data_IF_969636331005
#
_entry.id   IF_969636331005
#
_cell.length_a   1.000
_cell.length_b   1.000
_cell.length_c   1.000
_cell.angle_alpha   90.00
_cell.angle_beta   90.00
_cell.angle_gamma   90.00
#
_symmetry.space_group_name_H-M   'P 1'
#
loop_
_entity.id
_entity.type
_entity.pdbx_description
1 polymer ?
#
# COMPACT_ATOMS: atom_id res chain seq x y z
N UNK A 1 6.41 -34.39 21.53
CA UNK A 1 5.88 -33.64 22.88
C UNK A 1 6.85 -32.72 22.94
N UNK A 2 6.72 -31.61 22.07
CA UNK A 2 7.35 -30.31 22.30
C UNK A 2 6.97 -28.87 21.46
N UNK A 3 5.73 -28.66 21.67
CA UNK A 3 5.14 -27.40 21.58
C UNK A 3 4.28 -26.91 22.37
N UNK A 4 4.24 -26.85 23.91
CA UNK A 4 3.39 -25.99 24.68
C UNK A 4 3.92 -25.26 25.57
N UNK A 5 5.49 -24.88 25.31
CA UNK A 5 5.90 -24.11 25.88
C UNK A 5 5.15 -22.75 26.16
N UNK A 6 4.59 -22.09 26.84
CA UNK A 6 4.35 -21.05 26.67
C UNK A 6 5.53 -19.71 27.36
N UNK A 7 5.45 -19.05 26.58
CA UNK A 7 6.29 -18.32 26.65
C UNK A 7 5.89 -17.02 27.67
N UNK A 8 7.01 -15.86 28.20
CA UNK A 8 6.81 -15.72 29.49
C UNK A 8 5.93 -14.45 29.08
N UNK A 9 5.35 -14.49 30.04
CA UNK A 9 3.87 -12.81 29.75
C UNK A 9 3.38 -13.21 28.52
N UNK A 10 3.08 -14.62 28.03
CA UNK A 10 2.17 -14.95 27.13
C UNK A 10 0.83 -15.27 27.93
N UNK A 11 -0.31 -14.40 27.03
CA UNK A 11 -1.92 -13.97 27.31
C UNK A 11 -2.88 -14.82 26.48
N UNK A 12 -3.75 -15.54 26.24
CA UNK A 12 -4.86 -15.54 25.61
C UNK A 12 -5.83 -15.63 25.53
N UNK A 13 -7.00 -14.90 24.60
CA UNK A 13 -7.77 -14.50 24.38
C UNK A 13 -8.66 -15.27 23.03
N UNK A 14 -9.87 -15.65 23.33
CA UNK A 14 -11.02 -16.33 22.35
C UNK A 14 -10.98 -15.38 21.13
N UNK A 15 -11.22 -15.69 20.02
CA UNK A 15 -11.79 -15.49 18.71
C UNK A 15 -13.16 -15.05 18.70
N UNK A 16 -13.77 -14.19 18.42
CA UNK A 16 -15.08 -13.63 18.82
C UNK A 16 -16.31 -14.37 18.34
N UNK A 17 -15.54 -14.88 16.65
CA UNK A 17 -16.66 -15.67 16.18
C UNK A 17 -16.34 -17.30 15.84
N UNK A 18 -15.24 -17.66 16.22
CA UNK A 18 -14.30 -18.66 15.82
C UNK A 18 -13.84 -19.47 17.43
N UNK A 19 -15.19 -19.92 18.32
CA UNK A 19 -15.46 -20.52 19.07
C UNK A 19 -14.13 -21.09 19.85
N UNK A 20 -13.81 -22.33 18.97
CA UNK A 20 -12.59 -23.23 19.01
C UNK A 20 -11.13 -22.79 18.93
N UNK A 21 -11.03 -21.31 19.00
CA UNK A 21 -9.40 -21.22 18.78
C UNK A 21 -9.20 -19.89 19.80
N UNK A 22 -8.45 -19.55 20.38
CA UNK A 22 -7.71 -18.68 21.36
C UNK A 22 -6.39 -18.12 20.42
N UNK A 23 -6.78 -16.78 20.20
CA UNK A 23 -5.32 -16.02 19.80
C UNK A 23 -4.27 -15.21 21.31
N UNK A 24 -2.95 -15.91 20.96
CA UNK A 24 -2.25 -15.09 21.62
C UNK A 24 -2.14 -13.41 21.44
N UNK A 25 -1.42 -13.07 22.64
CA UNK A 25 -1.02 -11.36 22.35
C UNK A 25 0.45 -11.77 21.88
N UNK A 26 1.31 -12.85 21.79
CA UNK A 26 2.30 -13.16 20.96
C UNK A 26 2.41 -13.67 19.45
N UNK A 27 1.14 -13.79 19.14
CA UNK A 27 1.08 -14.07 17.23
C UNK A 27 0.36 -15.61 17.27
N UNK A 28 0.98 -16.31 18.22
CA UNK A 28 0.20 -17.70 18.30
C UNK A 28 -1.32 -17.80 18.28
N UNK A 29 -1.74 -19.02 17.73
CA UNK A 29 -2.78 -19.35 17.55
C UNK A 29 -3.22 -20.65 17.95
N UNK A 30 -4.28 -20.61 19.34
CA UNK A 30 -4.36 -22.65 20.21
C UNK A 30 -5.82 -22.92 19.49
N UNK A 31 -5.65 -24.21 19.32
CA UNK A 31 -6.96 -24.96 18.71
C UNK A 31 -7.68 -25.73 19.86
N UNK A 32 -8.75 -25.27 20.61
CA UNK A 32 -9.27 -26.16 21.48
C UNK A 32 -9.46 -27.82 21.15
N UNK A 33 -10.36 -27.72 19.56
CA UNK A 33 -10.87 -28.84 19.38
C UNK A 33 -9.32 -29.68 18.55
N UNK A 34 -8.09 -29.23 18.83
CA UNK A 34 -6.93 -30.40 18.59
C UNK A 34 -6.42 -30.46 19.68
N UNK A 35 -6.07 -29.51 20.66
CA UNK A 35 -5.84 -29.26 21.85
C UNK A 35 -4.08 -28.84 21.24
N UNK A 36 -3.65 -28.24 20.58
CA UNK A 36 -2.28 -27.52 20.49
C UNK A 36 -1.93 -26.41 19.24
N UNK A 37 -1.10 -26.06 19.51
CA UNK A 37 -0.55 -24.53 18.92
C UNK A 37 -0.85 -24.38 17.04
N UNK A 38 -1.73 -24.13 16.35
CA UNK A 38 -1.75 -24.09 15.24
C UNK A 38 -0.24 -23.67 14.08
N UNK A 39 -0.35 -24.61 13.34
CA UNK A 39 1.00 -23.99 12.10
C UNK A 39 0.13 -22.73 11.74
N UNK A 40 1.22 -22.15 11.72
CA UNK A 40 1.38 -21.02 10.39
C UNK A 40 2.36 -20.73 9.34
N UNK A 41 1.20 -20.32 8.41
CA UNK A 41 2.24 -20.47 7.04
C UNK A 41 2.82 -19.00 6.10
N UNK A 42 3.38 -18.77 5.06
CA UNK A 42 3.17 -17.75 4.25
C UNK A 42 2.94 -18.52 2.46
N UNK A 43 2.25 -17.40 2.15
CA UNK A 43 1.89 -18.15 0.52
C UNK A 43 2.37 -16.99 0.02
N UNK A 44 2.77 -17.14 -1.21
CA UNK A 44 2.52 -15.54 -2.25
C UNK A 44 2.26 -14.38 -1.79
N UNK A 45 2.45 -14.34 -0.44
CA UNK A 45 2.11 -13.11 0.37
C UNK A 45 3.63 -13.00 1.65
N UNK A 46 3.61 -11.53 1.91
CA UNK A 46 4.15 -11.50 2.55
C UNK A 46 4.12 -11.46 3.93
N UNK A 47 3.11 -11.85 4.39
CA UNK A 47 2.35 -11.61 5.69
C UNK A 47 1.99 -13.70 6.05
N UNK A 48 2.20 -13.47 7.65
CA UNK A 48 1.64 -15.07 8.34
C UNK A 48 0.53 -14.88 7.99
N UNK A 49 -0.08 -16.51 7.58
CA UNK A 49 -1.58 -16.66 7.49
C UNK A 49 -1.75 -17.92 8.57
N UNK A 50 -3.15 -17.83 8.31
CA UNK A 50 -3.42 -19.05 9.27
C UNK A 50 -5.22 -19.38 8.76
N UNK A 51 -5.32 -20.50 8.80
CA UNK A 51 -7.11 -21.29 8.22
C UNK A 51 -7.15 -21.83 9.31
N UNK A 52 -8.76 -21.14 9.59
CA UNK A 52 -9.54 -21.46 10.62
C UNK A 52 -10.91 -21.86 9.89
N UNK A 53 -11.43 -23.26 10.88
CA UNK A 53 -12.76 -23.86 10.81
C UNK A 53 -13.84 -23.53 11.29
N UNK A 54 -15.44 -22.73 11.15
CA UNK A 54 -16.10 -22.63 11.84
C UNK A 54 -16.98 -23.86 12.36
N UNK A 55 -17.64 -23.74 13.25
CA UNK A 55 -19.00 -24.56 13.72
C UNK A 55 -19.09 -25.30 12.75
N UNK A 56 -19.65 -24.55 10.98
CA UNK A 56 -20.50 -24.93 10.06
C UNK A 56 -19.45 -25.71 9.33
N UNK A 57 -17.98 -26.36 9.41
CA UNK A 57 -17.21 -26.92 9.03
C UNK A 57 -16.36 -25.72 7.66
N UNK A 58 -17.03 -24.46 7.76
CA UNK A 58 -16.54 -23.44 6.76
C UNK A 58 -15.02 -22.85 6.55
N UNK A 59 -14.24 -23.40 5.91
CA UNK A 59 -12.90 -22.63 6.53
C UNK A 59 -12.54 -20.82 5.61
N UNK A 60 -12.20 -20.37 6.41
CA UNK A 60 -11.39 -19.26 6.27
C UNK A 60 -10.36 -18.83 6.49
N UNK A 61 -9.47 -18.03 6.44
CA UNK A 61 -8.24 -17.94 5.69
C UNK A 61 -7.77 -16.33 6.74
N UNK A 62 -6.84 -16.18 7.50
CA UNK A 62 -6.75 -15.04 8.02
C UNK A 62 -5.12 -14.61 8.05
N UNK A 63 -4.89 -13.46 8.17
CA UNK A 63 -3.77 -12.85 8.85
C UNK A 63 -3.52 -12.74 9.83
N UNK A 64 -2.54 -13.06 10.39
CA UNK A 64 -1.95 -13.05 12.11
C UNK A 64 -1.98 -12.30 12.95
N UNK A 65 -1.56 -11.04 12.35
CA UNK A 65 -0.88 -9.28 12.62
C UNK A 65 -3.03 -9.16 12.64
N UNK A 66 -3.54 -9.55 11.92
CA UNK A 66 -5.34 -8.99 11.80
C UNK A 66 -5.82 -9.65 13.04
N UNK A 67 -5.65 -10.58 12.83
CA UNK A 67 -6.31 -11.46 14.17
C UNK A 67 -5.90 -11.34 15.40
N UNK A 68 -4.66 -10.98 15.47
CA UNK A 68 -4.09 -10.21 17.01
C UNK A 68 -4.95 -8.88 17.15
N UNK A 69 -4.71 -8.24 16.18
CA UNK A 69 -5.43 -6.81 16.25
C UNK A 69 -6.94 -6.80 16.82
N UNK A 70 -7.36 -7.98 16.25
CA UNK A 70 -8.65 -8.20 16.15
C UNK A 70 -9.40 -7.98 17.53
N UNK A 71 -8.39 -9.30 18.29
CA UNK A 71 -8.62 -9.52 19.53
C UNK A 71 -8.11 -8.85 20.34
N UNK A 72 -7.08 -7.86 19.85
CA UNK A 72 -6.62 -7.48 21.38
C UNK A 72 -6.26 -6.10 21.23
N UNK A 73 -6.97 -5.66 19.79
CA UNK A 73 -6.61 -4.19 20.29
C UNK A 73 -7.62 -3.58 19.83
N UNK A 74 -8.20 -2.50 20.91
CA UNK A 74 -9.19 -2.02 20.65
C UNK A 74 -9.00 -0.70 19.34
N UNK A 75 -10.33 -0.88 18.05
CA UNK A 75 -10.58 -0.01 17.14
C UNK A 75 -11.82 0.94 17.28
N UNK A 76 -12.07 1.73 17.74
CA UNK A 76 -13.25 2.39 18.18
C UNK A 76 -13.45 3.64 16.70
N UNK A 77 -12.74 3.60 16.09
CA UNK A 77 -12.38 4.67 14.99
C UNK A 77 -12.86 3.89 13.56
N UNK A 78 -12.86 2.41 13.43
CA UNK A 78 -12.74 1.19 12.29
C UNK A 78 -12.28 1.67 11.36
N UNK A 79 -10.62 1.96 11.90
CA UNK A 79 -9.31 1.94 10.66
C UNK A 79 -9.20 0.68 10.02
N UNK A 80 -9.10 0.54 8.89
CA UNK A 80 -9.16 -0.53 8.18
C UNK A 80 -7.80 -1.62 7.49
N UNK A 81 -6.89 -0.60 8.43
CA UNK A 81 -5.46 -1.49 7.92
C UNK A 81 -4.78 -1.65 9.28
N UNK A 82 -3.85 -3.32 9.97
CA UNK A 82 -3.23 -2.84 10.27
C UNK A 82 -1.70 -2.80 9.96
N UNK A 83 -0.76 -2.15 11.25
CA UNK A 83 0.59 -1.19 11.14
C UNK A 83 1.33 -2.19 11.50
N UNK A 84 2.22 -2.46 10.96
CA UNK A 84 3.89 -2.91 11.97
C UNK A 84 4.69 -1.88 12.80
N UNK A 85 4.50 -1.28 13.73
CA UNK A 85 5.67 -0.42 14.40
C UNK A 85 6.80 -0.35 14.07
N UNK A 86 7.91 -1.68 14.23
CA UNK A 86 8.74 -1.50 13.86
C UNK A 86 8.84 -2.05 12.13
N UNK A 87 7.60 -2.39 11.14
CA UNK A 87 8.41 -2.33 9.89
C UNK A 87 8.38 -4.03 9.59
N UNK A 88 8.50 -4.86 10.89
CA UNK A 88 8.62 -6.26 10.78
C UNK A 88 7.48 -7.04 10.30
N UNK A 89 7.39 -7.62 9.36
CA UNK A 89 5.85 -8.15 8.91
C UNK A 89 6.17 -9.77 9.83
N UNK A 90 7.49 -10.00 10.40
CA UNK A 90 6.98 -11.43 11.09
C UNK A 90 6.93 -11.06 12.83
N UNK A 91 7.17 -10.04 13.04
CA UNK A 91 6.97 -9.79 14.33
C UNK A 91 5.25 -9.37 14.90
N UNK A 92 4.63 -9.93 14.94
CA UNK A 92 3.05 -10.23 15.36
C UNK A 92 3.02 -9.86 16.57
N UNK A 93 3.38 -9.84 17.53
CA UNK A 93 3.14 -9.40 18.61
C UNK A 93 2.32 -8.08 18.96
N UNK A 94 1.43 -8.19 19.88
CA UNK A 94 0.29 -7.17 20.48
C UNK A 94 0.88 -5.78 20.48
N UNK A 95 2.08 -5.44 21.51
CA UNK A 95 2.71 -4.82 21.29
C UNK A 95 3.78 -3.78 19.93
N UNK A 96 3.41 -4.67 19.25
CA UNK A 96 4.36 -4.34 17.95
C UNK A 96 3.34 -3.94 16.93
N UNK A 97 2.14 -4.04 16.90
CA UNK A 97 0.60 -3.66 15.96
C UNK A 97 -0.13 -2.43 16.43
N UNK A 98 -0.82 -1.53 15.80
CA UNK A 98 -1.76 -0.84 15.61
C UNK A 98 -2.81 -0.80 14.94
N UNK A 99 -3.79 -0.18 14.56
CA UNK A 99 -5.06 -0.01 13.80
C UNK A 99 -4.50 1.57 13.19
N UNK A 100 -4.66 1.20 11.90
CA UNK A 100 -3.96 3.13 11.02
C UNK A 100 -5.21 2.86 9.80
N UNK A 101 -5.16 3.79 9.21
CA UNK A 101 -5.64 4.67 8.12
C UNK A 101 -4.91 4.08 6.95
N UNK A 102 -5.14 4.46 5.37
CA UNK A 102 -4.05 4.14 4.72
C UNK A 102 -2.83 5.25 4.03
N UNK A 103 -3.87 6.72 4.88
CA UNK A 103 -2.62 7.52 4.51
C UNK A 103 -1.57 7.58 5.74
N UNK A 104 -2.39 7.25 7.21
CA UNK A 104 -1.28 6.95 8.46
C UNK A 104 0.01 6.04 7.85
N UNK A 105 -0.75 4.86 7.26
CA UNK A 105 0.13 3.71 6.95
C UNK A 105 1.15 3.98 6.09
N UNK A 106 1.05 4.89 5.24
CA UNK A 106 1.81 5.13 4.36
C UNK A 106 2.96 6.29 4.65
N UNK A 107 2.53 7.47 5.45
CA UNK A 107 3.41 7.71 6.53
C UNK A 107 4.06 7.36 7.19
N UNK A 108 3.55 6.20 8.08
CA UNK A 108 4.52 5.39 9.04
C UNK A 108 5.95 4.57 8.07
N UNK A 109 5.51 4.22 6.95
CA UNK A 109 6.21 3.33 5.97
C UNK A 109 7.24 4.26 5.17
N UNK A 110 6.65 6.17 5.08
CA UNK A 110 7.97 6.80 4.52
C UNK A 110 8.63 6.88 5.76
N UNK A 111 7.98 6.94 6.91
CA UNK A 111 9.55 7.32 8.28
C UNK A 111 10.24 6.65 8.40
N UNK A 112 10.13 5.24 8.23
CA UNK A 112 10.96 4.13 8.13
C UNK A 112 11.44 3.71 7.14
N UNK A 113 11.55 4.36 5.70
CA UNK A 113 12.07 4.44 4.49
C UNK A 113 11.95 2.61 4.06
N UNK A 114 10.38 2.38 4.19
CA UNK A 114 10.10 1.12 3.63
C UNK A 114 9.27 1.11 2.43
N UNK A 115 8.97 2.74 2.39
CA UNK A 115 8.89 2.62 1.16
C UNK A 115 9.89 3.13 -0.54
N UNK A 116 9.96 2.09 -1.29
CA UNK A 116 10.64 2.01 -2.19
C UNK A 116 10.50 3.23 -3.24
N UNK A 117 9.33 3.85 -3.72
CA UNK A 117 9.35 5.37 -3.55
C UNK A 117 9.68 6.52 -2.99
N UNK A 118 10.28 6.42 -1.47
CA UNK A 118 10.98 7.41 -0.83
C UNK A 118 11.79 7.75 -1.86
N UNK A 119 12.07 8.26 -2.93
CA UNK A 119 13.48 8.94 -3.56
C UNK A 119 13.06 10.11 -3.23
N UNK A 120 14.42 10.93 -2.35
CA UNK A 120 14.29 12.10 -1.77
C UNK A 120 13.88 13.22 -2.73
N UNK A 121 12.75 14.24 -2.26
CA UNK A 121 11.80 15.36 -3.30
C UNK A 121 12.52 15.64 -4.73
N UNK A 122 14.28 15.56 -4.82
CA UNK A 122 14.58 15.75 -5.84
C UNK A 122 14.18 15.54 -6.97
N UNK A 123 13.50 13.98 -7.38
CA UNK A 123 12.70 13.53 -8.24
C UNK A 123 11.27 13.72 -8.58
N UNK A 124 10.85 14.78 -7.14
CA UNK A 124 9.39 15.03 -8.18
C UNK A 124 9.51 15.45 -9.01
N UNK A 125 10.35 16.01 -9.37
CA UNK A 125 10.32 16.87 -11.25
C UNK A 125 10.37 15.81 -12.17
N UNK A 126 10.53 14.43 -11.66
CA UNK A 126 10.92 13.45 -13.09
C UNK A 126 9.64 12.49 -12.57
N UNK A 127 8.64 12.78 -11.77
CA UNK A 127 7.29 12.01 -11.75
C UNK A 127 6.68 12.60 -12.97
N UNK A 128 6.23 13.66 -13.76
CA UNK A 128 6.02 14.02 -14.84
C UNK A 128 6.29 12.94 -16.35
N UNK A 129 7.68 12.73 -16.09
CA UNK A 129 8.16 11.68 -17.20
C UNK A 129 7.79 10.10 -16.90
N UNK A 130 6.38 10.16 -17.51
CA UNK A 130 6.15 8.89 -18.01
C UNK A 130 6.91 8.39 -19.21
N UNK A 131 7.15 7.22 -19.32
CA UNK A 131 8.11 6.78 -20.44
C UNK A 131 7.75 7.39 -21.57
N UNK A 132 8.37 7.99 -22.26
CA UNK A 132 8.28 8.82 -23.71
C UNK A 132 9.33 9.59 -23.26
N UNK A 133 10.13 9.43 -24.48
CA UNK A 133 11.84 10.18 -24.19
C UNK A 133 12.00 11.86 -24.30
N UNK A 134 10.96 12.44 -23.74
CA UNK A 134 10.47 13.73 -24.04
C UNK A 134 11.22 14.74 -22.34
N UNK A 135 12.54 15.62 -22.97
CA UNK A 135 12.93 16.43 -21.51
C UNK A 135 11.66 17.57 -21.24
N UNK A 136 10.37 17.78 -22.12
CA UNK A 136 9.65 18.68 -22.29
C UNK A 136 8.63 18.53 -21.06
N UNK A 137 7.30 19.13 -20.24
CA UNK A 137 6.41 19.08 -19.79
C UNK A 137 5.10 19.09 -20.81
N UNK A 138 4.21 17.98 -20.49
CA UNK A 138 3.37 17.29 -21.62
C UNK A 138 3.84 16.80 -22.81
N UNK A 139 4.63 16.67 -22.83
CA UNK A 139 5.15 16.01 -24.16
C UNK A 139 5.63 14.14 -24.05
N UNK A 140 5.04 13.41 -24.80
CA UNK A 140 5.55 11.83 -24.81
C UNK A 140 5.61 11.47 -26.58
N UNK A 141 6.45 10.33 -26.68
CA UNK A 141 6.36 10.27 -27.85
C UNK A 141 5.62 9.15 -28.32
N UNK A 142 4.52 9.27 -29.44
CA UNK A 142 4.30 8.28 -29.64
C UNK A 142 3.85 7.30 -30.43
N UNK A 143 4.70 6.12 -29.84
CA UNK A 143 5.69 4.71 -30.92
C UNK A 143 4.88 4.18 -31.88
N UNK A 144 3.64 4.29 -31.71
CA UNK A 144 3.01 3.55 -32.79
C UNK A 144 2.72 4.61 -33.86
N UNK A 145 2.67 5.69 -33.98
CA UNK A 145 2.50 7.00 -34.87
C UNK A 145 3.42 7.54 -35.25
N UNK A 146 4.59 7.15 -34.40
CA UNK A 146 6.51 7.76 -34.51
C UNK A 146 6.11 9.87 -34.76
N UNK A 147 5.04 10.35 -33.46
CA UNK A 147 4.89 11.46 -33.60
C UNK A 147 5.01 11.92 -32.30
N UNK A 148 5.44 12.85 -32.25
CA UNK A 148 5.44 13.73 -30.84
C UNK A 148 4.20 14.17 -30.15
N UNK A 149 3.35 13.47 -29.36
CA UNK A 149 2.01 14.14 -28.79
C UNK A 149 2.15 15.34 -27.37
N UNK A 150 1.56 16.05 -27.43
CA UNK A 150 1.41 16.95 -26.23
C UNK A 150 -0.16 16.99 -25.96
N UNK A 151 -0.76 17.51 -24.73
CA UNK A 151 -1.41 17.83 -24.45
C UNK A 151 -1.26 18.07 -22.85
N UNK A 152 -2.67 18.98 -22.35
CA UNK A 152 -2.38 19.06 -20.61
C UNK A 152 -3.60 18.72 -20.46
N UNK A 153 -2.97 17.99 -18.83
CA UNK A 153 -4.14 17.38 -18.00
C UNK A 153 -4.69 18.01 -16.78
N UNK A 154 -5.83 18.38 -16.62
CA UNK A 154 -6.05 19.76 -15.88
C UNK A 154 -7.92 18.87 -15.27
N UNK A 155 -7.82 18.28 -13.71
CA UNK A 155 -9.26 18.11 -13.15
C UNK A 155 -9.57 16.42 -14.28
N UNK A 156 -8.37 15.48 -13.82
CA UNK A 156 -8.43 14.39 -14.04
C UNK A 156 -8.66 14.52 -15.39
N UNK A 157 -8.93 15.40 -16.78
CA UNK A 157 -8.85 15.20 -17.95
C UNK A 157 -8.14 15.46 -18.99
N UNK A 158 -7.88 15.07 -20.46
CA UNK A 158 -6.70 15.33 -20.86
C UNK A 158 -7.58 16.95 -21.55
N UNK A 159 -6.92 18.44 -22.46
CA UNK A 159 -7.13 18.88 -22.84
C UNK A 159 -6.42 19.14 -23.99
N UNK A 160 -6.76 18.99 -25.07
CA UNK A 160 -6.33 20.01 -26.58
C UNK A 160 -5.40 19.00 -26.97
N UNK A 161 -5.33 17.71 -26.85
CA UNK A 161 -4.51 16.66 -27.31
C UNK A 161 -3.87 16.37 -28.56
N UNK A 162 -3.17 17.31 -28.92
CA UNK A 162 -2.69 17.13 -30.37
C UNK A 162 -0.70 16.39 -30.60
N UNK A 163 -0.67 15.97 -31.96
CA UNK A 163 0.44 15.20 -32.86
C UNK A 163 1.28 16.25 -33.01
N UNK A 164 2.69 16.15 -33.34
CA UNK A 164 3.42 16.56 -33.78
C UNK A 164 4.79 16.44 -34.83
N UNK A 165 5.18 16.93 -35.76
CA UNK A 165 6.62 15.54 -35.78
C UNK A 165 7.52 15.83 -34.85
N UNK A 166 7.88 17.05 -34.39
CA UNK A 166 8.92 17.71 -33.87
C UNK A 166 8.70 17.79 -32.29
N UNK A 167 9.46 17.32 -31.19
CA UNK A 167 9.47 17.55 -29.74
C UNK A 167 8.93 18.74 -29.59
N UNK A 168 9.81 19.76 -29.99
CA UNK A 168 9.95 21.05 -29.84
C UNK A 168 8.74 21.79 -30.02
N UNK A 169 7.84 21.44 -31.32
CA UNK A 169 6.54 21.66 -32.13
C UNK A 169 5.73 21.14 -30.54
N UNK A 170 5.44 20.24 -30.41
CA UNK A 170 5.04 19.90 -29.18
C UNK A 170 5.08 20.45 -27.46
N UNK A 171 6.01 20.53 -27.44
CA UNK A 171 6.25 21.69 -26.08
C UNK A 171 5.71 23.02 -26.11
N UNK A 172 5.91 23.38 -27.40
CA UNK A 172 5.19 25.04 -27.79
C UNK A 172 3.49 25.21 -27.91
N UNK A 173 3.44 24.05 -28.22
CA UNK A 173 1.68 23.69 -28.44
C UNK A 173 1.66 23.54 -26.96
N UNK A 174 2.19 22.84 -26.03
CA UNK A 174 1.82 22.73 -24.88
C UNK A 174 2.06 24.11 -24.22
N UNK A 175 2.79 24.51 -23.87
CA UNK A 175 2.80 26.14 -23.19
C UNK A 175 1.83 27.34 -23.73
N UNK A 176 1.39 26.82 -25.27
CA UNK A 176 0.38 27.80 -25.73
C UNK A 176 -1.31 27.34 -24.65
N UNK A 177 -1.10 25.83 -24.96
CA UNK A 177 -2.94 25.56 -24.25
C UNK A 177 -2.52 25.85 -22.73
N UNK A 178 -1.66 25.74 -21.67
CA UNK A 178 -1.66 26.38 -20.69
C UNK A 178 -1.62 27.79 -20.63
N UNK A 179 -1.31 28.32 -21.42
CA UNK A 179 -1.91 30.04 -21.62
C UNK A 179 -2.89 30.29 -21.44
N UNK A 180 -3.35 29.94 -22.30
CA UNK A 180 -4.81 29.85 -23.39
C UNK A 180 -6.05 29.50 -22.35
N UNK A 181 -5.90 28.21 -21.00
CA UNK A 181 -6.41 27.83 -19.91
C UNK A 181 -5.95 28.78 -19.14
N UNK A 182 -5.83 29.86 -18.82
CA UNK A 182 -4.76 30.12 -17.68
C UNK A 182 -4.34 29.68 -16.31
N UNK A 183 -3.83 28.60 -16.91
CA UNK A 183 -3.13 27.78 -15.94
C UNK A 183 -1.91 27.94 -15.49
N UNK A 184 -0.69 28.61 -15.94
CA UNK A 184 0.49 29.44 -15.46
C UNK A 184 0.90 29.12 -13.92
N UNK A 185 -0.22 29.46 -13.34
CA UNK A 185 0.17 29.34 -11.90
C UNK A 185 -0.10 28.21 -11.02
N UNK A 186 -0.45 27.16 -11.96
CA UNK A 186 -0.31 25.76 -11.45
C UNK A 186 0.22 24.69 -12.40
N UNK A 187 0.96 25.30 -13.75
CA UNK A 187 1.43 24.58 -14.57
C UNK A 187 2.36 24.95 -14.99
N UNK A 188 3.76 23.77 -14.69
CA UNK A 188 5.36 24.54 -15.37
C UNK A 188 5.31 24.73 -17.27
N UNK A 189 5.75 26.22 -17.38
CA UNK A 189 5.79 26.16 -19.04
C UNK A 189 7.20 25.29 -19.38
N UNK A 190 7.46 25.05 -20.62
CA UNK A 190 8.31 24.75 -21.20
C UNK A 190 9.79 25.64 -21.42
N UNK A 191 9.11 26.81 -21.80
CA UNK A 191 9.33 28.13 -22.14
C UNK A 191 10.75 28.01 -23.41
N UNK A 192 10.05 27.23 -24.93
CA UNK A 192 10.68 26.90 -25.61
C UNK A 192 9.80 27.71 -27.23
#
# INVERSE_FOLDING_TARGET
>A
MLNNISLSNEQWKKHPNFDNYQISNMGRVWSERKQKIMQIFKQNCRYWQISLVDNNGKTTRFLIHRLVALVWISNPNNKPYVNHLNGNKDDNKVSNLEWVTNSENILHARKLGLNPYNVPTLNKKLRGKRTGNSKYYGVCFDVTRQKWRSGVVYQGKCHQQKRFNTELEAARHYDNVVIQMGLQHIKTLNNV
#
